data_IF_845921198693
#
_entry.id   IF_845921198693
#
_cell.length_a   1.000
_cell.length_b   1.000
_cell.length_c   1.000
_cell.angle_alpha   90.00
_cell.angle_beta   90.00
_cell.angle_gamma   90.00
#
_symmetry.space_group_name_H-M   'P 1'
#
loop_
_entity.id
_entity.type
_entity.pdbx_description
1 polymer ?
#
# COMPACT_ATOMS: atom_id res chain seq x y z
N UNK A 1 8.22 3.53 -10.94
CA UNK A 1 9.98 3.82 -11.92
C UNK A 1 11.23 3.86 -10.52
N UNK A 2 12.66 3.69 -11.20
CA UNK A 2 13.04 3.43 -10.07
C UNK A 2 14.17 4.77 -10.47
N UNK A 3 13.81 5.14 -11.52
CA UNK A 3 14.89 7.01 -11.74
C UNK A 3 16.11 7.18 -10.67
N UNK A 4 16.48 7.64 -10.09
CA UNK A 4 17.97 7.89 -9.55
C UNK A 4 18.08 6.64 -8.14
N UNK A 5 17.05 6.20 -7.51
CA UNK A 5 16.94 4.89 -6.72
C UNK A 5 17.90 3.89 -6.82
N UNK A 6 18.53 3.62 -5.86
CA UNK A 6 19.46 2.46 -6.05
C UNK A 6 19.50 1.73 -4.81
N UNK A 7 19.78 0.21 -5.14
CA UNK A 7 19.66 -0.05 -3.60
C UNK A 7 20.68 -1.30 -3.91
N UNK A 8 21.16 -1.57 -2.88
CA UNK A 8 22.37 -2.79 -2.80
C UNK A 8 22.13 -3.51 -1.47
N UNK A 9 22.37 -4.93 -1.86
CA UNK A 9 22.04 -6.11 -0.36
C UNK A 9 23.42 -6.69 -1.01
N UNK A 10 24.22 -7.02 0.25
CA UNK A 10 25.32 -8.51 -0.05
C UNK A 10 24.32 -9.50 0.19
N UNK A 11 25.19 -10.71 -0.45
CA UNK A 11 25.36 -11.97 0.17
C UNK A 11 24.61 -12.44 1.85
N UNK A 12 23.96 -13.12 2.26
CA UNK A 12 24.30 -13.81 3.73
C UNK A 12 26.09 -13.48 4.20
N UNK A 13 26.55 -12.82 4.99
CA UNK A 13 27.79 -13.11 5.85
C UNK A 13 27.36 -13.82 6.65
N UNK A 14 27.90 -15.03 6.58
CA UNK A 14 28.43 -16.05 7.64
C UNK A 14 29.99 -15.79 8.13
N UNK A 15 30.06 -15.79 9.38
CA UNK A 15 31.19 -15.66 10.07
C UNK A 15 31.24 -15.97 11.12
N UNK A 16 31.98 -16.92 11.96
CA UNK A 16 32.07 -16.69 13.91
C UNK A 16 32.33 -16.07 14.24
N UNK A 17 31.29 -16.20 15.45
CA UNK A 17 31.24 -14.80 16.39
C UNK A 17 32.61 -14.23 16.97
N UNK A 18 33.87 -14.99 17.23
CA UNK A 18 35.17 -14.38 16.86
C UNK A 18 35.81 -13.54 15.72
N UNK A 19 35.39 -13.93 14.82
CA UNK A 19 35.79 -13.44 13.80
C UNK A 19 35.94 -11.55 13.06
N UNK A 20 37.16 -11.60 12.97
CA UNK A 20 36.65 -9.44 12.94
C UNK A 20 36.71 -9.55 10.96
N UNK A 21 35.42 -9.58 10.92
CA UNK A 21 34.73 -9.83 9.57
C UNK A 21 34.86 -7.52 9.41
N UNK A 22 35.52 -7.34 8.00
CA UNK A 22 35.49 -6.53 7.04
C UNK A 22 35.02 -6.50 6.08
N UNK A 23 33.79 -5.51 5.92
CA UNK A 23 33.43 -5.67 4.57
C UNK A 23 33.18 -4.12 3.93
N UNK A 24 33.95 -4.49 2.71
CA UNK A 24 34.10 -3.30 1.90
C UNK A 24 32.98 -3.19 0.83
N UNK A 25 32.40 -2.23 0.63
CA UNK A 25 31.05 -2.18 -0.42
C UNK A 25 31.79 -0.98 -1.24
N UNK A 26 32.00 -1.59 -2.84
CA UNK A 26 32.42 -0.38 -3.85
C UNK A 26 30.60 0.28 -4.33
N UNK A 27 30.30 1.26 -4.04
CA UNK A 27 29.10 1.65 -5.11
C UNK A 27 29.59 2.48 -6.24
N UNK A 28 28.83 2.58 -7.54
CA UNK A 28 28.54 3.34 -8.55
C UNK A 28 28.67 5.05 -8.00
N UNK A 29 28.98 5.85 -8.74
CA UNK A 29 28.81 7.03 -8.75
C UNK A 29 27.46 7.64 -8.00
N UNK A 30 27.25 8.28 -6.83
CA UNK A 30 26.33 8.42 -5.88
C UNK A 30 26.04 9.76 -5.36
N UNK A 31 24.85 10.59 -5.29
CA UNK A 31 24.68 11.26 -4.98
C UNK A 31 24.81 11.95 -3.59
N UNK A 32 24.06 10.56 -3.21
CA UNK A 32 23.43 10.19 -1.58
C UNK A 32 23.88 8.86 -1.00
N UNK A 33 23.59 8.89 0.04
CA UNK A 33 23.11 7.93 0.91
C UNK A 33 21.76 8.10 1.88
N UNK A 34 20.67 7.32 1.79
CA UNK A 34 19.56 7.74 2.38
C UNK A 34 19.56 6.74 3.82
N UNK A 35 19.82 5.48 3.74
CA UNK A 35 20.13 4.61 4.82
C UNK A 35 21.52 3.10 4.75
N UNK A 36 22.07 2.90 5.50
CA UNK A 36 22.48 2.03 5.77
C UNK A 36 22.35 0.96 6.62
N UNK A 37 21.96 0.01 6.69
CA UNK A 37 21.41 -0.70 7.73
C UNK A 37 22.10 -2.25 7.35
N UNK A 38 22.64 -3.03 8.87
CA UNK A 38 23.08 -4.67 8.54
C UNK A 38 21.02 -5.34 9.73
N UNK A 39 20.96 -6.17 8.56
CA UNK A 39 20.05 -7.57 8.84
C UNK A 39 20.79 -8.16 9.71
N UNK A 40 20.44 -8.43 11.29
CA UNK A 40 21.26 -9.27 11.95
C UNK A 40 19.87 -10.61 12.07
N UNK A 41 19.88 -11.14 11.72
CA UNK A 41 18.55 -12.46 12.05
C UNK A 41 17.34 -11.41 11.27
N UNK A 42 16.70 -11.42 12.40
CA UNK A 42 15.20 -10.05 12.09
C UNK A 42 15.13 -9.34 12.66
N UNK A 43 16.43 -8.62 12.97
CA UNK A 43 16.71 -7.20 13.87
C UNK A 43 17.45 -6.48 12.46
N UNK A 44 16.96 -5.11 12.13
CA UNK A 44 17.52 -3.59 11.29
C UNK A 44 18.11 -3.22 12.38
N UNK A 45 19.62 -3.37 12.26
CA UNK A 45 20.28 -2.08 12.89
C UNK A 45 20.90 -0.87 11.99
N UNK A 46 21.10 0.35 12.19
CA UNK A 46 21.54 0.97 11.52
C UNK A 46 23.15 0.94 11.76
N UNK A 47 24.04 1.26 10.63
CA UNK A 47 25.32 0.77 10.49
C UNK A 47 25.90 2.33 9.87
N UNK A 48 27.41 2.48 10.56
CA UNK A 48 27.94 3.34 9.73
C UNK A 48 29.24 3.08 9.40
N UNK A 49 29.82 3.48 8.01
CA UNK A 49 31.14 2.91 8.22
C UNK A 49 32.41 3.46 8.33
N UNK A 50 32.97 2.87 8.89
CA UNK A 50 34.43 2.97 10.33
C UNK A 50 35.47 3.81 9.26
N UNK A 51 35.63 3.58 8.24
CA UNK A 51 36.05 4.37 6.71
C UNK A 51 35.29 4.67 5.82
N UNK A 52 35.54 5.95 5.25
CA UNK A 52 35.02 6.05 3.22
C UNK A 52 36.21 6.09 2.61
N UNK A 53 36.54 5.57 1.80
CA UNK A 53 37.53 6.51 0.70
C UNK A 53 36.93 6.15 -0.90
N UNK A 54 37.75 6.41 -1.56
CA UNK A 54 37.95 6.24 -3.17
C UNK A 54 37.49 4.70 -3.62
N UNK A 55 38.06 3.81 -2.84
CA UNK A 55 38.55 2.23 -3.05
C UNK A 55 36.41 2.37 -2.59
N UNK A 56 35.96 2.48 -1.78
CA UNK A 56 34.84 1.89 -1.09
C UNK A 56 34.18 2.38 0.48
N UNK A 57 33.30 1.78 1.11
CA UNK A 57 32.64 2.26 2.22
C UNK A 57 33.07 0.26 3.31
N UNK A 58 33.77 1.06 4.26
CA UNK A 58 34.10 -0.08 5.05
C UNK A 58 33.41 -0.24 6.39
N UNK A 59 32.95 -1.45 6.39
CA UNK A 59 31.83 -1.97 7.95
C UNK A 59 32.87 -2.69 8.61
N UNK A 60 32.24 -2.90 9.75
CA UNK A 60 32.94 -3.49 10.78
C UNK A 60 31.48 -4.82 10.78
N UNK A 61 31.84 -5.90 10.33
CA UNK A 61 30.14 -7.02 10.31
C UNK A 61 30.93 -8.37 11.55
N UNK A 62 29.89 -7.78 12.82
CA UNK A 62 30.34 -8.25 14.38
C UNK A 62 29.90 -9.21 14.62
N UNK A 63 28.70 -9.76 13.13
CA UNK A 63 27.47 -10.77 13.12
C UNK A 63 27.03 -11.34 12.14
N UNK A 64 26.40 -12.54 11.72
CA UNK A 64 26.25 -13.26 10.69
C UNK A 64 24.46 -12.30 10.41
N UNK A 65 24.70 -11.99 8.68
CA UNK A 65 23.46 -10.88 8.54
C UNK A 65 23.99 -10.72 7.04
N UNK A 66 23.32 -9.48 6.79
CA UNK A 66 23.77 -8.67 5.54
C UNK A 66 23.37 -6.97 5.66
N UNK A 67 24.41 -6.50 4.62
CA UNK A 67 24.90 -5.16 4.26
C UNK A 67 23.84 -4.94 3.79
N UNK A 68 22.74 -3.69 3.63
CA UNK A 68 21.90 -2.78 3.07
C UNK A 68 22.43 -1.67 2.93
N UNK A 69 22.68 -1.33 1.56
CA UNK A 69 22.66 0.30 1.24
C UNK A 69 21.39 0.74 0.47
N UNK A 70 20.84 2.30 0.46
CA UNK A 70 19.71 2.64 -0.17
C UNK A 70 20.23 3.86 -0.28
N UNK A 71 20.40 4.31 -1.50
CA UNK A 71 21.12 5.43 -2.22
C UNK A 71 20.31 6.18 -3.18
N UNK A 72 21.10 7.54 -3.72
CA UNK A 72 20.70 8.07 -5.32
C UNK A 72 21.61 7.82 -5.65
N UNK A 73 21.71 7.67 -7.21
CA UNK A 73 22.40 7.69 -8.02
C UNK A 73 23.00 9.63 -8.33
N UNK A 74 23.85 9.60 -9.00
CA UNK A 74 24.38 10.97 -9.51
C UNK A 74 23.72 11.11 -10.56
N UNK A 75 23.49 10.03 -12.04
CA UNK A 75 22.91 10.20 -13.11
C UNK A 75 21.57 9.03 -12.91
N UNK A 76 20.36 9.43 -14.12
CA UNK A 76 19.73 8.45 -13.93
C UNK A 76 19.84 7.39 -14.91
N UNK A 77 19.09 6.18 -14.50
CA UNK A 77 19.54 4.86 -15.21
C UNK A 77 18.62 5.12 -16.29
N UNK A 78 18.95 4.90 -17.58
CA UNK A 78 18.34 4.44 -19.23
C UNK A 78 17.74 3.63 -18.90
N UNK A 79 15.98 4.03 -19.07
CA UNK A 79 14.55 2.75 -18.57
C UNK A 79 14.71 2.44 -20.18
N UNK A 80 14.40 1.04 -20.17
CA UNK A 80 13.17 0.47 -21.12
C UNK A 80 12.03 0.06 -21.42
N UNK A 81 11.09 0.19 -22.23
CA UNK A 81 9.82 -1.05 -22.20
C UNK A 81 9.58 -1.57 -23.11
N UNK A 82 9.31 -3.00 -22.51
CA UNK A 82 8.93 -3.87 -23.04
C UNK A 82 7.68 -4.01 -23.55
N UNK A 83 7.04 -4.87 -24.53
CA UNK A 83 5.90 -5.09 -24.47
C UNK A 83 5.68 -6.76 -25.32
N UNK A 84 5.15 -7.27 -24.76
CA UNK A 84 5.06 -8.55 -25.20
C UNK A 84 3.61 -9.40 -24.99
N UNK A 85 2.71 -10.60 -25.97
CA UNK A 85 1.68 -11.07 -25.12
C UNK A 85 2.35 -12.24 -23.91
N UNK A 86 1.62 -11.94 -23.37
CA UNK A 86 1.22 -13.50 -22.44
C UNK A 86 0.37 -14.59 -22.48
N UNK A 87 -0.94 -13.85 -23.39
CA UNK A 87 -1.79 -14.76 -24.04
C UNK A 87 -1.99 -14.46 -25.79
N UNK A 88 -3.43 -14.97 -26.37
CA UNK A 88 -3.40 -14.38 -27.35
C UNK A 88 -4.40 -12.93 -27.06
N UNK A 89 -4.56 -12.53 -26.10
CA UNK A 89 -5.85 -11.30 -25.46
C UNK A 89 -5.06 -10.23 -25.25
N UNK A 90 -4.28 -10.87 -24.46
CA UNK A 90 -3.52 -10.02 -22.99
C UNK A 90 -1.50 -9.71 -23.58
N UNK A 91 -1.53 -8.44 -23.55
CA UNK A 91 -0.29 -8.00 -23.48
C UNK A 91 0.04 -7.81 -22.23
N UNK A 92 1.82 -7.84 -22.04
CA UNK A 92 2.30 -7.35 -20.25
C UNK A 92 3.04 -6.30 -20.61
N UNK A 93 3.03 -5.31 -20.39
CA UNK A 93 4.15 -4.04 -20.49
C UNK A 93 4.98 -3.97 -19.44
N UNK A 94 6.27 -3.72 -19.57
CA UNK A 94 7.25 -3.55 -18.38
C UNK A 94 7.97 -2.65 -18.73
N UNK A 95 8.17 -1.48 -17.82
CA UNK A 95 9.33 -0.15 -17.76
C UNK A 95 10.40 -0.74 -16.71
N UNK A 96 11.76 -0.75 -17.37
CA UNK A 96 12.62 -1.52 -16.19
C UNK A 96 13.62 -0.70 -16.88
N UNK A 97 14.39 -0.27 -15.67
CA UNK A 97 16.14 0.03 -16.22
C UNK A 97 16.71 -0.83 -16.92
N UNK A 98 17.67 -0.53 -17.76
CA UNK A 98 18.44 -1.73 -18.77
C UNK A 98 18.99 -3.37 -18.18
N UNK A 99 19.34 -2.48 -17.25
CA UNK A 99 20.38 -3.92 -16.78
C UNK A 99 19.73 -4.89 -16.20
N UNK A 100 18.21 -4.36 -15.71
CA UNK A 100 17.43 -5.84 -15.27
C UNK A 100 16.43 -6.05 -15.98
N UNK A 101 16.65 -5.81 -17.80
CA UNK A 101 16.34 -6.96 -18.95
C UNK A 101 16.15 -8.11 -18.58
N UNK A 102 17.18 -8.58 -18.79
CA UNK A 102 17.18 -10.07 -18.09
C UNK A 102 15.88 -11.03 -17.18
N UNK A 103 15.89 -9.97 -16.15
CA UNK A 103 15.18 -10.28 -14.63
C UNK A 103 13.73 -9.77 -14.84
N UNK A 104 13.45 -9.08 -16.27
CA UNK A 104 12.22 -8.64 -16.28
C UNK A 104 11.96 -9.89 -17.21
N UNK A 105 12.04 -10.24 -18.05
CA UNK A 105 11.82 -11.35 -19.81
C UNK A 105 11.71 -12.55 -18.37
N UNK A 106 12.17 -12.54 -17.00
CA UNK A 106 11.88 -13.90 -16.09
C UNK A 106 10.39 -13.35 -16.06
N UNK A 107 10.17 -12.27 -15.62
CA UNK A 107 8.92 -11.98 -14.86
C UNK A 107 7.93 -12.00 -16.27
N UNK A 108 8.01 -11.70 -17.26
CA UNK A 108 6.91 -12.22 -18.55
C UNK A 108 6.76 -13.63 -18.39
N UNK A 109 7.77 -13.75 -18.40
CA UNK A 109 7.66 -15.86 -18.69
C UNK A 109 6.61 -16.40 -17.24
N UNK A 110 7.41 -15.89 -16.49
CA UNK A 110 6.14 -15.89 -15.05
C UNK A 110 4.29 -15.68 -15.72
N UNK A 111 4.49 -14.26 -16.24
CA UNK A 111 2.80 -13.99 -16.28
C UNK A 111 2.28 -14.67 -17.00
N UNK A 112 3.30 -15.30 -18.08
CA UNK A 112 2.79 -16.41 -19.48
C UNK A 112 2.10 -17.66 -18.93
N UNK A 113 3.03 -18.27 -17.51
CA UNK A 113 2.22 -19.28 -16.87
C UNK A 113 1.02 -19.10 -15.85
N UNK A 114 1.26 -17.89 -15.19
CA UNK A 114 0.22 -17.54 -13.93
C UNK A 114 -1.01 -17.13 -14.66
N UNK A 115 -0.53 -16.28 -15.35
CA UNK A 115 -1.70 -15.62 -16.33
C UNK A 115 -3.44 -16.47 -16.56
N UNK A 116 -2.78 -17.46 -17.45
CA UNK A 116 -3.77 -18.30 -17.90
C UNK A 116 -4.79 -18.79 -16.69
N UNK A 117 -3.92 -19.51 -15.54
CA UNK A 117 -4.82 -19.92 -14.03
C UNK A 117 -5.50 -18.69 -13.31
N UNK A 118 -5.17 -17.59 -13.82
CA UNK A 118 -5.48 -16.33 -12.80
C UNK A 118 -7.06 -16.40 -13.75
N UNK A 119 -6.84 -16.77 -14.85
CA UNK A 119 -8.06 -16.09 -15.47
C UNK A 119 -8.98 -17.41 -15.58
N UNK A 120 -8.88 -18.59 -15.44
CA UNK A 120 -9.28 -19.35 -15.12
C UNK A 120 -10.55 -19.16 -14.12
N UNK A 121 -9.63 -19.17 -12.65
CA UNK A 121 -10.01 -19.13 -11.39
C UNK A 121 -11.04 -17.61 -11.05
N UNK A 122 -10.58 -16.24 -11.82
CA UNK A 122 -12.04 -15.54 -12.21
C UNK A 122 -12.56 -15.17 -12.98
N UNK A 123 -12.23 -16.13 -13.52
CA UNK A 123 -13.51 -16.11 -15.42
C UNK A 123 -13.53 -14.65 -15.81
N UNK A 124 -12.19 -14.05 -15.75
CA UNK A 124 -12.29 -12.58 -16.47
C UNK A 124 -11.02 -12.18 -17.09
N UNK A 125 -11.02 -11.61 -18.26
CA UNK A 125 -9.76 -11.58 -19.03
C UNK A 125 -9.51 -9.56 -18.73
N UNK A 126 -8.22 -9.02 -18.68
CA UNK A 126 -7.84 -8.19 -18.50
C UNK A 126 -7.14 -7.86 -20.31
N UNK A 127 -7.31 -6.76 -20.77
CA UNK A 127 -6.54 -6.45 -22.59
C UNK A 127 -5.14 -6.42 -22.36
N UNK A 128 -4.73 -6.08 -21.11
CA UNK A 128 -3.35 -5.75 -21.02
C UNK A 128 -3.13 -5.82 -19.02
N UNK A 129 -1.88 -5.76 -19.07
CA UNK A 129 -1.24 -5.71 -17.82
C UNK A 129 0.14 -4.96 -18.05
N UNK A 130 0.25 -3.91 -16.99
CA UNK A 130 1.23 -2.85 -16.66
C UNK A 130 2.06 -3.05 -15.25
N UNK A 131 3.47 -3.56 -15.35
CA UNK A 131 4.01 -3.90 -14.50
C UNK A 131 5.20 -2.45 -14.51
N UNK A 132 5.59 -1.95 -13.37
CA UNK A 132 6.47 -0.85 -12.58
C UNK A 132 6.86 -1.51 -11.66
N UNK A 133 8.50 -1.26 -11.73
CA UNK A 133 9.41 -1.25 -10.76
C UNK A 133 9.84 -0.49 -10.06
N UNK A 134 9.59 -0.04 -8.87
CA UNK A 134 10.18 0.88 -7.87
C UNK A 134 11.17 0.09 -6.75
N UNK A 135 12.09 1.34 -6.19
CA UNK A 135 12.90 0.62 -4.96
C UNK A 135 12.28 1.83 -4.07
N UNK A 136 12.45 1.00 -2.88
CA UNK A 136 11.84 1.91 -1.56
C UNK A 136 12.70 2.86 -0.75
N UNK A 137 12.16 4.49 -0.52
CA UNK A 137 13.80 5.28 0.08
C UNK A 137 14.33 4.78 1.30
N UNK A 138 13.05 3.91 1.74
CA UNK A 138 14.00 2.81 2.74
C UNK A 138 13.40 1.56 3.13
N UNK A 139 13.74 1.09 4.24
CA UNK A 139 14.14 -0.86 3.59
C UNK A 139 12.99 -0.82 3.62
N UNK A 140 12.63 -1.85 2.75
CA UNK A 140 11.28 -2.20 2.79
C UNK A 140 9.78 -2.68 3.29
N UNK A 141 9.32 -1.23 3.36
CA UNK A 141 7.73 -2.43 4.10
C UNK A 141 6.93 -2.15 3.20
N UNK A 142 7.17 -2.21 1.79
CA UNK A 142 5.97 -2.63 1.09
C UNK A 142 6.79 -3.31 -0.09
N UNK A 143 6.21 -4.28 -0.60
CA UNK A 143 6.60 -5.22 -1.48
C UNK A 143 5.86 -4.88 -2.85
N UNK A 144 4.72 -4.69 -3.31
CA UNK A 144 3.89 -4.29 -4.35
C UNK A 144 2.60 -3.54 -3.71
N UNK A 145 1.99 -2.70 -4.52
CA UNK A 145 0.81 -2.07 -4.65
C UNK A 145 0.18 -2.03 -6.00
N UNK A 146 -1.47 -2.20 -6.13
CA UNK A 146 -1.69 -1.47 -7.26
C UNK A 146 -2.93 -0.42 -6.64
N UNK A 147 -2.94 1.08 -7.63
CA UNK A 147 -4.03 1.68 -6.91
C UNK A 147 -5.40 1.32 -7.13
N UNK A 148 -6.14 1.73 -5.55
CA UNK A 148 -6.75 1.12 -4.92
C UNK A 148 -8.53 1.79 -5.84
N UNK A 149 -7.94 3.16 -6.46
CA UNK A 149 -9.08 3.93 -6.99
C UNK A 149 -9.53 2.72 -8.99
N UNK A 150 -7.96 2.03 -9.39
CA UNK A 150 -8.39 1.35 -10.80
C UNK A 150 -8.91 0.21 -10.01
N UNK A 151 -8.88 -0.54 -8.93
CA UNK A 151 -9.40 -1.84 -8.22
C UNK A 151 -11.21 -1.52 -8.34
N UNK A 152 -11.58 -0.35 -7.62
CA UNK A 152 -12.66 0.20 -7.42
C UNK A 152 -13.63 0.39 -8.57
N UNK A 153 -13.15 1.20 -9.56
CA UNK A 153 -13.19 1.29 -11.17
C UNK A 153 -13.33 0.19 -11.74
N UNK A 154 -12.43 -0.97 -11.61
CA UNK A 154 -12.61 -2.05 -12.20
C UNK A 154 -11.51 -2.04 -13.58
N UNK A 155 -10.90 -1.07 -13.49
CA UNK A 155 -9.79 -0.62 -14.32
C UNK A 155 -8.97 -1.37 -14.67
N UNK A 156 -8.23 -1.92 -15.88
CA UNK A 156 -7.01 -2.58 -16.10
C UNK A 156 -6.09 -1.68 -15.52
N UNK A 157 -5.12 -2.00 -14.96
CA UNK A 157 -4.31 -1.24 -13.76
C UNK A 157 -2.45 -1.15 -14.08
N UNK A 158 -1.59 -0.41 -13.46
CA UNK A 158 -0.21 -1.08 -13.13
C UNK A 158 -0.17 -1.16 -11.89
N UNK A 159 0.46 -2.80 -12.14
CA UNK A 159 1.29 -3.69 -11.00
C UNK A 159 2.13 -3.14 -10.60
N UNK A 160 2.83 -2.22 -9.44
CA UNK A 160 3.92 -1.71 -8.95
C UNK A 160 4.29 -3.06 -8.01
N UNK A 161 6.26 -3.43 -8.21
CA UNK A 161 6.62 -4.45 -7.53
C UNK A 161 7.32 -3.91 -7.06
N UNK A 162 8.06 -4.44 -5.88
CA UNK A 162 9.59 -3.61 -5.11
C UNK A 162 10.64 -4.53 -6.19
N UNK A 163 11.46 -3.79 -6.34
CA UNK A 163 12.42 -4.44 -7.09
C UNK A 163 13.64 -5.22 -6.56
N UNK A 164 13.39 -4.69 -5.06
CA UNK A 164 14.59 -5.00 -4.19
C UNK A 164 13.92 -6.88 -3.86
N UNK A 165 12.92 -6.99 -4.30
CA UNK A 165 12.64 -8.91 -3.73
C UNK A 165 13.29 -9.67 -4.71
N UNK A 166 13.71 -9.25 -6.13
CA UNK A 166 14.72 -9.95 -6.91
C UNK A 166 15.87 -10.37 -6.27
N UNK A 167 15.93 -9.82 -5.02
CA UNK A 167 17.43 -10.19 -4.13
C UNK A 167 16.84 -10.96 -2.63
N UNK A 168 15.97 -10.56 -2.21
CA UNK A 168 15.31 -11.11 -1.41
C UNK A 168 15.30 -13.05 -1.24
N UNK A 169 13.98 -13.35 -1.21
CA UNK A 169 13.75 -15.22 -1.59
C UNK A 169 13.40 -15.12 -2.63
N UNK A 170 13.87 -16.61 -3.24
CA UNK A 170 13.21 -16.91 -4.38
C UNK A 170 11.50 -17.22 -4.48
N UNK A 171 10.37 -16.62 -5.07
CA UNK A 171 9.67 -16.59 -5.56
C UNK A 171 8.80 -15.80 -4.41
N UNK A 172 9.42 -14.84 -3.74
CA UNK A 172 8.68 -13.71 -3.07
C UNK A 172 8.14 -12.58 -3.86
N UNK A 173 9.08 -12.13 -5.08
CA UNK A 173 8.65 -11.68 -6.30
C UNK A 173 7.34 -11.95 -6.76
N UNK A 174 7.44 -13.00 -7.43
CA UNK A 174 6.21 -14.04 -8.34
C UNK A 174 5.32 -14.30 -7.30
N UNK A 175 5.07 -14.00 -6.15
CA UNK A 175 4.04 -14.09 -4.85
C UNK A 175 3.96 -12.66 -5.40
N UNK A 176 4.15 -11.92 -4.74
CA UNK A 176 3.55 -10.47 -5.02
C UNK A 176 3.48 -10.16 -6.17
N UNK A 177 3.94 -10.26 -7.19
CA UNK A 177 3.44 -10.15 -8.60
C UNK A 177 2.07 -10.52 -8.41
N UNK A 178 1.61 -12.08 -8.34
CA UNK A 178 0.76 -12.94 -8.74
C UNK A 178 -0.70 -11.90 -7.29
N UNK A 179 -0.15 -11.71 -5.80
CA UNK A 179 -0.72 -10.85 -5.04
C UNK A 179 -1.36 -9.56 -5.57
N UNK A 180 -0.95 -8.50 -6.39
CA UNK A 180 -1.18 -7.34 -6.77
C UNK A 180 -1.96 -7.58 -7.88
N UNK A 181 -1.87 -8.96 -8.62
CA UNK A 181 -2.72 -9.05 -9.79
C UNK A 181 -4.21 -9.70 -9.04
N UNK A 182 -4.31 -10.48 -8.06
CA UNK A 182 -5.88 -10.78 -7.52
C UNK A 182 -6.41 -9.99 -6.93
N UNK A 183 -5.73 -8.69 -6.65
CA UNK A 183 -6.77 -7.51 -6.78
C UNK A 183 -7.31 -6.85 -7.95
N UNK A 184 -6.66 -6.72 -8.86
CA UNK A 184 -6.84 -6.53 -9.74
C UNK A 184 -8.64 -7.15 -10.83
N UNK A 185 -8.24 -8.76 -10.00
CA UNK A 185 -8.84 -9.64 -10.80
C UNK A 185 -10.49 -9.50 -9.82
N UNK A 186 -10.45 -9.34 -8.66
CA UNK A 186 -11.36 -9.16 -7.54
C UNK A 186 -11.90 -8.03 -8.09
N UNK A 187 -10.85 -6.51 -8.62
CA UNK A 187 -11.64 -5.59 -9.19
C UNK A 187 -12.90 -5.82 -9.83
N UNK A 188 -12.34 -6.21 -11.18
CA UNK A 188 -12.92 -7.05 -12.12
C UNK A 188 -14.51 -7.75 -12.07
N UNK A 189 -14.20 -8.72 -11.02
CA UNK A 189 -15.58 -9.42 -10.67
C UNK A 189 -16.26 -8.52 -9.78
N UNK A 190 -16.26 -7.66 -9.76
CA UNK A 190 -17.40 -6.71 -8.93
C UNK A 190 -16.77 -6.81 -7.11
N UNK A 191 -15.98 -6.59 -6.78
CA UNK A 191 -15.42 -6.53 -5.56
C UNK A 191 -14.45 -4.98 -5.34
N UNK A 192 -15.18 -4.38 -4.67
CA UNK A 192 -14.83 -2.84 -4.25
C UNK A 192 -14.02 -3.70 -3.20
N UNK A 193 -12.49 -2.25 -3.20
CA UNK A 193 -11.62 -3.00 -2.16
C UNK A 193 -11.97 -1.13 -0.83
N UNK A 194 -13.04 -1.57 -0.32
CA UNK A 194 -13.51 -0.91 0.74
C UNK A 194 -13.13 -1.20 1.89
N UNK A 195 -13.17 0.08 3.03
CA UNK A 195 -12.92 -0.78 4.33
C UNK A 195 -13.14 -2.17 5.02
N UNK A 196 -14.86 -1.91 4.86
CA UNK A 196 -15.57 -3.59 4.99
C UNK A 196 -15.23 -4.62 4.42
N UNK A 197 -14.26 -4.43 3.12
CA UNK A 197 -14.33 -5.60 1.98
C UNK A 197 -12.41 -5.93 1.96
N UNK A 198 -11.73 -4.86 2.13
CA UNK A 198 -10.11 -5.13 2.48
C UNK A 198 -9.58 -6.20 2.82
N UNK A 199 -10.42 -7.05 4.03
CA UNK A 199 -9.77 -7.69 4.82
C UNK A 199 -9.30 -8.88 3.50
N UNK A 200 -10.69 -9.05 2.90
CA UNK A 200 -11.30 -9.88 1.43
C UNK A 200 -10.46 -10.00 0.52
N UNK A 201 -10.14 -8.85 -0.02
CA UNK A 201 -9.27 -8.55 -0.69
C UNK A 201 -7.64 -9.04 -0.61
N UNK A 202 -7.45 -8.44 0.49
CA UNK A 202 -5.72 -9.68 1.28
C UNK A 202 -5.77 -10.50 1.56
N UNK A 203 -6.98 -11.20 2.06
CA UNK A 203 -7.29 -12.74 2.28
C UNK A 203 -6.94 -13.60 0.75
N UNK A 204 -7.66 -13.06 0.01
CA UNK A 204 -7.99 -13.73 -1.15
C UNK A 204 -6.40 -13.66 -2.18
N UNK A 205 -5.87 -12.61 -2.30
CA UNK A 205 -4.62 -12.30 -2.73
C UNK A 205 -3.73 -13.16 -2.08
N UNK A 206 -3.32 -13.22 -0.62
CA UNK A 206 -2.47 -13.88 -0.08
C UNK A 206 -2.82 -15.41 -0.24
N UNK A 207 -3.97 -16.33 -0.29
CA UNK A 207 -4.11 -17.30 -0.35
C UNK A 207 -3.66 -17.48 -1.61
N UNK A 208 -4.70 -17.03 -3.00
CA UNK A 208 -4.40 -17.15 -4.19
C UNK A 208 -2.82 -17.02 -4.49
N UNK A 209 -2.32 -16.36 -3.95
CA UNK A 209 -0.50 -16.26 -4.57
C UNK A 209 0.12 -17.34 -3.88
N UNK A 210 -0.34 -17.34 -3.12
CA UNK A 210 0.69 -18.65 -2.35
C UNK A 210 0.27 -19.84 -3.50
N UNK A 211 -0.92 -20.48 -2.99
CA UNK A 211 -1.52 -21.64 -4.28
C UNK A 211 -1.03 -21.90 -4.90
N UNK A 212 -0.77 -20.62 -6.64
CA UNK A 212 -0.62 -20.72 -7.55
C UNK A 212 0.87 -20.61 -7.64
N UNK A 213 1.84 -19.86 -7.00
CA UNK A 213 3.29 -19.61 -6.79
C UNK A 213 3.79 -21.07 -6.37
N UNK A 214 3.30 -21.51 -5.27
CA UNK A 214 3.66 -22.75 -4.66
C UNK A 214 3.70 -24.16 -5.67
N UNK A 215 2.49 -23.93 -6.67
CA UNK A 215 2.20 -25.04 -7.51
C UNK A 215 3.26 -24.92 -8.56
N UNK A 216 3.61 -23.29 -8.91
CA UNK A 216 4.47 -23.15 -9.86
C UNK A 216 6.04 -23.59 -9.32
N UNK A 217 5.89 -24.34 -8.27
CA UNK A 217 7.74 -24.96 -7.98
C UNK A 217 8.36 -23.38 -6.72
N UNK A 218 7.65 -22.81 -6.70
CA UNK A 218 8.58 -21.69 -5.73
C UNK A 218 8.19 -21.51 -4.49
N UNK A 219 8.68 -22.58 -4.15
CA UNK A 219 8.56 -23.50 -2.32
C UNK A 219 9.25 -22.40 -1.29
N UNK A 220 9.90 -21.77 -1.53
CA UNK A 220 10.29 -21.13 -0.40
C UNK A 220 8.90 -19.70 0.31
N UNK A 221 7.96 -19.72 -1.16
CA UNK A 221 6.80 -18.95 -0.53
C UNK A 221 6.03 -19.85 0.91
N UNK A 222 5.79 -21.00 1.43
CA UNK A 222 5.61 -21.52 2.26
C UNK A 222 5.97 -20.47 3.51
N UNK A 223 7.33 -19.76 3.61
CA UNK A 223 7.78 -19.05 4.39
C UNK A 223 6.21 -17.99 4.67
N UNK A 224 6.01 -17.37 4.08
CA UNK A 224 5.21 -16.26 3.85
C UNK A 224 3.83 -16.81 5.27
N UNK A 225 3.14 -18.26 4.43
CA UNK A 225 2.40 -19.04 4.74
C UNK A 225 2.45 -19.26 6.24
N UNK A 226 3.55 -19.82 7.07
CA UNK A 226 3.76 -20.33 8.32
C UNK A 226 3.92 -18.98 8.79
N UNK A 227 4.51 -18.00 8.33
CA UNK A 227 4.41 -16.72 8.98
C UNK A 227 3.10 -16.19 9.50
N UNK A 228 1.91 -16.07 8.79
CA UNK A 228 0.88 -15.94 8.91
C UNK A 228 0.05 -16.99 9.72
N UNK A 229 0.14 -18.25 9.46
CA UNK A 229 -0.25 -18.97 10.46
C UNK A 229 0.08 -18.96 12.22
N UNK A 230 1.34 -18.56 12.31
CA UNK A 230 2.38 -17.89 12.94
C UNK A 230 1.73 -17.34 14.13
N UNK A 231 1.48 -15.81 13.27
CA UNK A 231 0.84 -15.18 14.18
C UNK A 231 -0.67 -14.83 14.23
N UNK A 232 -1.17 -16.07 13.63
CA UNK A 232 -2.57 -15.79 13.82
C UNK A 232 -2.61 -16.97 15.18
N UNK A 233 -1.87 -17.89 15.57
CA UNK A 233 -1.64 -19.00 16.79
C UNK A 233 -1.66 -18.13 17.90
N UNK A 234 -0.35 -16.91 17.65
CA UNK A 234 -0.31 -15.98 18.47
C UNK A 234 -1.39 -15.32 19.07
N UNK A 235 -2.10 -14.59 18.60
CA UNK A 235 -3.28 -13.62 18.50
C UNK A 235 -4.47 -14.30 19.21
N UNK A 236 -4.58 -15.53 18.56
CA UNK A 236 -5.78 -16.25 18.74
C UNK A 236 -5.80 -17.35 20.20
N UNK A 237 -4.54 -17.09 20.63
CA UNK A 237 -4.03 -18.67 21.74
C UNK A 237 -4.15 -20.16 21.02
N UNK A 238 -3.86 -20.27 20.27
CA UNK A 238 -3.89 -21.08 18.96
C UNK A 238 -5.38 -22.09 19.04
N UNK A 239 -5.75 -20.61 18.36
CA UNK A 239 -7.43 -21.18 18.06
C UNK A 239 -8.11 -21.14 18.98
N UNK A 240 -8.15 -20.54 20.20
CA UNK A 240 -9.21 -20.69 21.49
C UNK A 240 -9.99 -19.32 21.59
N UNK A 241 -8.96 -18.58 20.90
CA UNK A 241 -9.79 -16.80 20.85
C UNK A 241 -10.30 -16.68 19.57
N UNK A 242 -10.63 -17.30 18.59
CA UNK A 242 -11.15 -16.86 17.37
C UNK A 242 -11.79 -15.84 17.27
N UNK A 243 -12.69 -15.34 18.32
CA UNK A 243 -13.19 -13.91 17.90
C UNK A 243 -12.17 -12.56 17.90
N UNK A 244 -10.74 -13.11 18.15
CA UNK A 244 -10.19 -11.93 17.93
C UNK A 244 -10.35 -11.45 16.86
N UNK A 245 -10.37 -12.59 15.86
CA UNK A 245 -9.91 -11.87 13.90
C UNK A 245 -10.80 -10.84 14.10
N UNK A 246 -12.15 -10.21 14.10
CA UNK A 246 -13.32 -9.68 13.75
C UNK A 246 -12.93 -8.00 13.64
N UNK A 247 -12.06 -7.77 14.70
CA UNK A 247 -10.78 -6.46 14.14
C UNK A 247 -10.73 -5.95 12.62
N UNK A 248 -10.50 -6.88 11.45
CA UNK A 248 -10.25 -6.63 10.66
C UNK A 248 -10.87 -6.29 9.50
N UNK A 249 -13.02 -5.94 10.43
CA UNK A 249 -13.47 -5.73 9.26
C UNK A 249 -13.63 -4.40 8.94
N UNK A 250 -12.85 -3.72 10.07
CA UNK A 250 -12.56 -1.87 10.28
C UNK A 250 -11.38 -2.04 9.27
N UNK A 251 -11.20 -2.28 7.72
CA UNK A 251 -9.87 -1.92 8.08
C UNK A 251 -9.42 -0.36 7.63
N UNK A 252 -10.12 0.52 7.70
CA UNK A 252 -9.33 2.01 7.31
C UNK A 252 -9.22 2.93 8.65
N UNK A 253 -10.01 1.73 10.10
CA UNK A 253 -9.54 2.08 11.36
C UNK A 253 -8.10 1.26 12.14
N UNK A 254 -7.82 0.42 11.20
CA UNK A 254 -6.44 0.10 11.72
C UNK A 254 -4.92 0.84 12.17
N UNK A 255 -4.85 0.63 13.01
CA UNK A 255 -3.55 1.64 13.34
C UNK A 255 -2.34 0.78 12.62
N UNK A 256 -1.18 1.72 12.23
CA UNK A 256 -0.08 1.22 11.19
C UNK A 256 0.45 -0.30 12.09
N UNK A 257 0.48 -0.82 13.19
CA UNK A 257 1.17 -1.65 13.63
C UNK A 257 0.46 -2.99 13.57
N UNK A 258 -1.01 -2.71 13.69
CA UNK A 258 -1.99 -4.00 13.50
C UNK A 258 -2.30 -4.25 11.60
N UNK A 259 -1.44 -3.38 10.70
CA UNK A 259 -1.66 -3.44 9.32
C UNK A 259 -1.10 -5.15 9.29
N UNK A 260 0.07 -5.40 9.82
CA UNK A 260 1.05 -7.06 9.14
C UNK A 260 -0.19 -7.86 10.19
N UNK A 261 -0.63 -7.89 11.15
CA UNK A 261 -1.67 -8.82 11.85
C UNK A 261 -2.88 -9.09 10.85
N UNK A 262 -3.31 -7.73 10.30
CA UNK A 262 -4.76 -8.03 9.77
C UNK A 262 -4.44 -8.72 8.90
N UNK A 263 -3.63 -8.52 7.58
CA UNK A 263 -2.99 -9.76 6.54
C UNK A 263 -3.06 -11.03 7.09
N UNK A 264 -2.51 -11.33 8.29
CA UNK A 264 -1.93 -12.84 9.04
C UNK A 264 -3.57 -13.50 9.30
N UNK A 265 -4.59 -12.62 10.31
CA UNK A 265 -5.59 -12.67 10.22
C UNK A 265 -6.95 -12.94 8.93
N UNK A 266 -6.77 -11.94 7.77
CA UNK A 266 -7.30 -12.35 6.35
C UNK A 266 -6.78 -13.57 5.60
N UNK A 267 -5.81 -13.98 5.68
CA UNK A 267 -5.14 -15.23 5.04
C UNK A 267 -5.58 -16.62 5.30
N UNK A 268 -5.46 -16.37 7.33
CA UNK A 268 -6.46 -17.37 7.92
C UNK A 268 -7.80 -17.47 7.77
N UNK A 269 -8.67 -16.91 7.21
CA UNK A 269 -9.85 -16.62 7.39
C UNK A 269 -10.39 -17.25 5.89
N UNK A 270 -10.04 -16.79 5.07
CA UNK A 270 -10.04 -17.29 3.65
C UNK A 270 -9.32 -18.94 3.21
N UNK A 271 -7.97 -18.83 3.62
CA UNK A 271 -7.44 -19.94 3.77
C UNK A 271 -8.06 -21.37 4.19
N UNK A 272 -8.97 -21.04 5.74
CA UNK A 272 -9.64 -21.97 6.46
C UNK A 272 -11.00 -22.34 5.85
N UNK A 273 -12.01 -21.49 4.98
CA UNK A 273 -12.70 -21.62 4.29
C UNK A 273 -11.86 -22.10 2.72
N UNK A 274 -11.37 -22.05 2.11
CA UNK A 274 -11.28 -22.43 0.88
C UNK A 274 -10.09 -23.95 1.23
N UNK A 275 -10.28 -24.10 2.50
CA UNK A 275 -9.21 -25.76 2.43
C UNK A 275 -10.68 -26.07 2.48
N UNK A 276 -11.42 -26.12 3.09
CA UNK A 276 -12.91 -26.82 3.35
C UNK A 276 -14.05 -26.52 2.10
N UNK A 277 -13.90 -26.20 1.33
CA UNK A 277 -14.29 -25.81 0.06
C UNK A 277 -13.97 -25.98 -1.22
N UNK A 278 -12.80 -26.57 -1.09
CA UNK A 278 -11.89 -27.06 -2.68
C UNK A 278 -10.89 -26.20 -2.94
N UNK A 279 -10.68 -25.90 -2.11
CA UNK A 279 -9.45 -24.72 -2.39
C UNK A 279 -9.39 -23.73 -3.09
N UNK A 280 -8.39 -23.58 -4.77
CA UNK A 280 -8.67 -22.75 -5.32
C UNK A 280 -9.86 -22.69 -6.43
N UNK A 281 -10.70 -23.95 -6.26
CA UNK A 281 -12.17 -24.06 -6.50
C UNK A 281 -13.51 -23.44 -5.82
N UNK A 282 -13.32 -23.38 -4.52
CA UNK A 282 -13.93 -21.99 -4.02
C UNK A 282 -13.74 -20.57 -4.38
N UNK A 283 -12.55 -20.10 -4.44
CA UNK A 283 -12.21 -19.43 -5.50
C UNK A 283 -13.17 -18.93 -6.63
N UNK A 284 -12.96 -19.85 -7.21
CA UNK A 284 -13.62 -20.24 -9.03
C UNK A 284 -14.80 -19.54 -8.86
N UNK A 285 -15.47 -20.65 -7.75
CA UNK A 285 -16.95 -20.16 -7.20
C UNK A 285 -17.43 -19.23 -6.66
N UNK A 286 -16.65 -18.41 -5.90
CA UNK A 286 -16.69 -16.99 -5.10
C UNK A 286 -16.61 -16.47 -6.70
N UNK A 287 -15.66 -15.99 -7.43
CA UNK A 287 -15.64 -15.23 -9.15
C UNK A 287 -16.82 -15.41 -9.62
N UNK A 288 -17.59 -16.68 -9.98
CA UNK A 288 -18.94 -16.78 -10.52
C UNK A 288 -19.71 -15.66 -9.70
N UNK A 289 -20.06 -16.14 -8.41
CA UNK A 289 -20.85 -15.64 -7.81
C UNK A 289 -21.27 -14.01 -8.09
N UNK A 290 -20.09 -13.61 -7.80
CA UNK A 290 -19.84 -12.01 -7.54
C UNK A 290 -20.10 -11.41 -8.82
N UNK A 291 -19.41 -12.07 -9.66
CA UNK A 291 -19.71 -11.08 -11.86
C UNK A 291 -21.23 -11.79 -11.43
N UNK A 292 -22.21 -12.44 -10.98
CA UNK A 292 -23.49 -12.70 -11.51
C UNK A 292 -24.01 -11.83 -10.71
N UNK A 293 -23.55 -11.70 -9.08
CA UNK A 293 -24.48 -10.47 -8.89
C UNK A 293 -24.06 -8.83 -8.98
N UNK A 294 -22.94 -8.50 -9.29
CA UNK A 294 -22.41 -7.41 -10.36
C UNK A 294 -23.23 -6.94 -10.75
N UNK A 295 -23.35 -7.95 -11.47
CA UNK A 295 -24.37 -7.90 -13.29
C UNK A 295 -25.57 -6.94 -13.04
N UNK A 296 -25.85 -7.50 -11.85
CA UNK A 296 -27.65 -6.93 -11.49
C UNK A 296 -27.87 -6.04 -10.32
N UNK A 297 -26.90 -6.15 -9.55
CA UNK A 297 -26.89 -5.78 -8.35
C UNK A 297 -25.20 -4.23 -7.55
N UNK A 298 -25.03 -4.50 -9.06
CA UNK A 298 -23.85 -3.39 -8.29
C UNK A 298 -23.02 -4.05 -7.68
N UNK A 299 -21.37 -3.32 -7.26
CA UNK A 299 -20.14 -3.64 -6.63
C UNK A 299 -20.72 -4.15 -5.56
N UNK A 300 -19.68 -5.49 -4.61
CA UNK A 300 -19.83 -6.03 -3.72
C UNK A 300 -18.73 -4.84 -2.36
N UNK A 301 -19.10 -4.04 -1.87
CA UNK A 301 -18.72 -3.02 -1.08
C UNK A 301 -18.67 -3.48 0.34
N UNK A 302 -19.46 -3.87 0.64
CA UNK A 302 -19.75 -4.34 2.60
C UNK A 302 -19.70 -5.96 2.66
N UNK A 303 -19.55 -6.42 4.01
CA UNK A 303 -20.16 -7.28 4.45
C UNK A 303 -20.55 -7.99 4.11
N UNK A 304 -22.32 -7.37 4.39
CA UNK A 304 -23.48 -7.92 4.22
C UNK A 304 -23.44 -8.58 2.89
N UNK A 305 -23.16 -7.63 1.83
CA UNK A 305 -23.07 -8.18 0.06
C UNK A 305 -22.12 -9.31 0.29
N UNK A 306 -21.01 -8.83 0.96
CA UNK A 306 -19.57 -10.26 0.84
C UNK A 306 -20.66 -11.73 0.84
N UNK A 307 -20.95 -11.39 2.29
CA UNK A 307 -21.40 -12.67 3.20
C UNK A 307 -22.48 -13.29 2.06
N UNK A 308 -23.46 -12.69 1.75
CA UNK A 308 -24.45 -12.95 0.72
C UNK A 308 -23.72 -14.20 -0.67
N UNK A 309 -23.08 -13.26 -1.56
CA UNK A 309 -22.35 -13.79 -2.15
C UNK A 309 -21.43 -15.50 -1.54
N UNK A 310 -20.64 -15.02 -0.60
CA UNK A 310 -19.76 -16.62 0.05
C UNK A 310 -20.85 -17.47 -0.04
N UNK A 311 -21.77 -17.28 0.88
CA UNK A 311 -22.80 -18.22 0.96
C UNK A 311 -23.33 -19.27 0.08
N UNK A 312 -23.87 -18.02 -1.65
CA UNK A 312 -24.17 -18.95 -2.72
C UNK A 312 -22.66 -19.57 -3.40
N UNK A 313 -21.60 -19.11 -2.74
CA UNK A 313 -20.46 -19.42 -3.71
C UNK A 313 -19.96 -21.01 -2.72
N UNK A 314 -20.71 -20.96 -1.55
CA UNK A 314 -19.70 -22.59 -0.87
C UNK A 314 -21.07 -23.12 -0.64
N UNK A 315 -22.66 -23.25 -1.20
CA UNK A 315 -23.74 -23.08 -0.93
C UNK A 315 -24.53 -23.55 0.66
N UNK A 316 -23.63 -22.59 1.82
CA UNK A 316 -24.72 -23.10 2.89
C UNK A 316 -23.79 -21.27 3.75
N UNK A 317 -24.93 -21.27 5.16
CA UNK A 317 -24.85 -20.16 5.16
C UNK A 317 -23.57 -19.94 6.25
N UNK A 318 -22.45 -19.08 6.55
CA UNK A 318 -21.66 -19.12 6.96
C UNK A 318 -21.86 -17.92 8.21
N UNK A 319 -22.88 -16.99 8.03
CA UNK A 319 -22.95 -16.47 9.57
C UNK A 319 -22.47 -16.56 10.94
N UNK A 320 -23.03 -17.72 11.22
CA UNK A 320 -22.36 -18.26 12.76
C UNK A 320 -20.68 -18.31 12.71
N UNK A 321 -20.48 -18.88 11.34
CA UNK A 321 -18.78 -18.85 11.16
C UNK A 321 -17.97 -17.72 11.38
N UNK A 322 -18.78 -16.65 10.34
CA UNK A 322 -17.86 -15.03 11.01
C UNK A 322 -18.38 -14.94 11.82
N UNK A 323 -19.40 -14.82 12.82
CA UNK A 323 -19.61 -14.33 14.11
C UNK A 323 -18.77 -14.80 15.10
N UNK A 324 -18.30 -16.15 14.71
CA UNK A 324 -17.34 -17.01 15.56
C UNK A 324 -15.81 -16.49 15.74
N UNK A 325 -15.35 -16.10 14.15
CA UNK A 325 -14.42 -14.92 14.11
C UNK A 325 -14.67 -13.22 14.59
N UNK A 326 -15.70 -13.32 15.61
CA UNK A 326 -16.14 -11.97 15.49
C UNK A 326 -16.69 -10.73 14.85
N UNK A 327 -16.95 -11.29 13.51
CA UNK A 327 -17.40 -10.10 12.51
C UNK A 327 -19.21 -9.62 12.97
N UNK A 328 -19.06 -8.94 12.40
CA UNK A 328 -20.87 -7.98 12.55
C UNK A 328 -20.96 -8.46 11.03
N UNK A 329 -22.10 -9.38 11.09
CA UNK A 329 -22.38 -10.23 9.62
C UNK A 329 -23.85 -9.27 9.77
N UNK A 330 -24.39 -8.36 10.17
CA UNK A 330 -25.77 -7.35 9.76
C UNK A 330 -25.35 -6.03 9.35
N UNK A 331 -23.94 -5.28 9.55
CA UNK A 331 -23.10 -3.92 8.83
C UNK A 331 -23.97 -4.21 7.50
N UNK A 332 -24.49 -3.71 6.98
CA UNK A 332 -24.97 -2.97 6.00
C UNK A 332 -24.39 -1.71 5.04
N UNK A 333 -23.52 -1.70 4.10
CA UNK A 333 -22.69 -0.17 4.34
C UNK A 333 -23.80 0.92 3.35
N UNK A 334 -24.25 1.79 4.08
CA UNK A 334 -24.89 3.31 3.96
C UNK A 334 -24.74 4.27 5.09
N UNK A 335 -24.98 3.34 6.20
CA UNK A 335 -25.18 4.35 7.78
C UNK A 335 -24.35 5.20 7.67
N UNK A 336 -22.89 4.96 8.18
CA UNK A 336 -21.73 5.28 8.64
C UNK A 336 -21.20 6.28 7.64
N UNK A 337 -21.26 6.48 6.40
CA UNK A 337 -20.61 7.01 5.06
C UNK A 337 -21.53 8.13 4.96
N UNK A 338 -23.08 7.88 5.05
CA UNK A 338 -24.01 9.23 4.75
C UNK A 338 -23.71 10.25 6.32
N UNK A 339 -23.82 9.68 7.50
CA UNK A 339 -23.59 10.26 8.93
C UNK A 339 -22.35 11.04 8.63
N UNK A 340 -21.15 10.35 8.13
CA UNK A 340 -19.75 11.59 7.91
C UNK A 340 -19.64 12.88 7.17
N UNK A 341 -20.70 12.47 5.72
CA UNK A 341 -20.92 13.34 5.15
C UNK A 341 -21.96 14.50 5.31
N UNK A 342 -23.37 13.70 5.67
CA UNK A 342 -23.95 14.97 6.75
C UNK A 342 -23.58 15.98 8.26
N UNK A 343 -22.16 15.05 8.60
CA UNK A 343 -21.31 15.53 9.69
C UNK A 343 -20.51 16.75 8.87
N UNK A 344 -20.25 16.45 7.93
CA UNK A 344 -18.86 17.24 7.06
C UNK A 344 -20.07 18.84 6.66
N UNK A 345 -21.30 18.02 5.85
CA UNK A 345 -22.04 19.48 5.43
C UNK A 345 -22.37 20.20 6.24
N UNK A 346 -23.00 19.59 7.59
CA UNK A 346 -23.12 20.47 8.80
C UNK A 346 -22.25 21.55 9.16
N UNK A 347 -20.54 21.02 9.68
CA UNK A 347 -19.69 21.64 9.67
C UNK A 347 -19.60 22.85 8.99
N UNK A 348 -19.38 22.61 7.34
CA UNK A 348 -19.45 23.63 6.58
C UNK A 348 -20.24 24.59 6.30
N UNK A 349 -21.68 24.16 6.52
CA UNK A 349 -22.40 25.48 7.11
C UNK A 349 -22.45 26.12 8.02
N UNK A 350 -21.95 25.83 9.41
CA UNK A 350 -21.76 26.27 10.50
C UNK A 350 -20.70 27.05 10.36
N UNK A 351 -19.56 26.49 9.24
CA UNK A 351 -18.25 27.77 9.28
C UNK A 351 -18.76 29.03 8.28
N UNK A 352 -19.28 28.46 7.27
CA UNK A 352 -19.78 29.57 6.30
C UNK A 352 -20.62 30.27 6.94
N UNK A 353 -21.43 30.26 8.12
CA UNK A 353 -22.38 30.98 8.86
C UNK A 353 -21.35 32.21 9.99
N UNK A 354 -20.68 31.09 10.43
CA UNK A 354 -19.61 32.22 11.40
C UNK A 354 -18.51 33.24 10.34
N UNK A 355 -18.18 32.48 9.32
CA UNK A 355 -17.79 33.53 8.20
C UNK A 355 -18.37 34.91 7.67
N UNK A 356 -20.26 34.53 7.32
CA UNK A 356 -20.94 35.79 7.04
C UNK A 356 -21.07 36.49 8.46
N UNK A 357 -20.95 36.09 9.39
CA UNK A 357 -21.30 37.10 10.83
C UNK A 357 -20.21 37.73 10.89
N UNK A 358 -18.52 37.11 10.88
CA UNK A 358 -17.39 38.02 11.06
C UNK A 358 -17.71 38.98 10.02
N UNK A 359 -17.80 38.54 8.37
CA UNK A 359 -17.94 39.85 7.48
C UNK A 359 -18.67 40.77 7.98
N UNK A 360 -19.94 40.65 8.30
CA UNK A 360 -20.73 41.59 8.67
C UNK A 360 -20.73 42.35 9.87
N UNK A 361 -19.80 41.93 11.05
CA UNK A 361 -19.46 42.78 11.59
C UNK A 361 -17.89 43.40 11.66
N UNK A 362 -17.03 43.08 10.60
CA UNK A 362 -16.36 43.71 10.01
C UNK A 362 -16.59 44.98 9.22
N UNK A 363 -17.33 45.14 8.85
CA UNK A 363 -18.67 45.92 7.45
C UNK A 363 -19.17 46.65 8.71
N UNK A 364 -19.69 46.38 9.73
CA UNK A 364 -20.25 47.30 10.80
C UNK A 364 -19.46 48.41 11.67
N UNK A 365 -18.29 47.43 11.88
CA UNK A 365 -17.23 48.21 12.33
C UNK A 365 -16.00 49.11 11.64
N UNK A 366 -17.00 48.73 10.14
CA UNK A 366 -15.94 50.40 9.39
C UNK A 366 -16.66 51.77 9.39
N UNK A 367 -15.87 52.31 10.57
CA UNK A 367 -15.95 53.24 11.25
C UNK A 367 -15.32 54.65 10.32
N UNK A 368 -16.84 55.56 10.27
CA UNK A 368 -16.24 55.96 9.33
C UNK A 368 -15.43 57.54 9.64
N UNK A 369 -14.18 57.37 8.64
CA UNK A 369 -13.19 58.45 9.34
C UNK A 369 -13.78 59.37 9.55
N UNK A 370 -13.85 60.42 10.30
CA UNK A 370 -14.60 61.94 10.61
C UNK A 370 -13.55 62.63 9.80
N UNK A 371 -14.67 63.99 9.28
CA UNK A 371 -14.25 64.94 8.38
C UNK A 371 -12.75 65.70 8.85
N UNK A 372 -11.74 65.85 8.23
CA UNK A 372 -10.56 66.32 8.97
C UNK A 372 -9.70 65.31 9.21
N UNK A 373 -10.21 64.06 9.38
CA UNK A 373 -9.13 62.93 9.97
C UNK A 373 -9.06 61.76 8.39
N UNK A 374 -7.16 61.28 8.71
CA UNK A 374 -6.86 60.30 7.78
C UNK A 374 -6.52 59.23 8.35
N UNK A 375 -6.20 57.97 7.63
CA UNK A 375 -5.97 56.52 8.37
C UNK A 375 -4.40 56.32 8.32
N UNK A 376 -3.35 56.23 9.32
CA UNK A 376 -2.01 56.02 9.20
C UNK A 376 -2.23 54.77 8.04
N UNK A 377 -1.07 54.82 7.42
CA UNK A 377 -0.77 53.62 6.56
C UNK A 377 0.01 52.45 7.32
N UNK A 378 0.71 52.60 8.19
CA UNK A 378 1.85 51.94 9.33
C UNK A 378 1.03 51.30 9.91
N UNK A 379 -0.09 51.86 10.55
CA UNK A 379 -0.48 51.60 11.75
C UNK A 379 -2.36 51.13 12.21
N UNK A 380 -2.72 52.32 10.89
CA UNK A 380 -4.38 52.17 11.07
C UNK A 380 -5.02 53.22 12.07
N UNK A 381 -4.00 53.80 12.63
CA UNK A 381 -5.04 54.75 13.42
C UNK A 381 -5.45 55.70 12.97
N UNK A 382 -6.31 56.32 12.94
CA UNK A 382 -6.97 57.33 12.62
C UNK A 382 -6.17 58.75 13.28
N UNK A 383 -5.86 59.46 12.80
CA UNK A 383 -5.33 60.52 12.83
C UNK A 383 -5.55 61.58 12.00
N UNK A 384 -5.33 63.49 12.75
CA UNK A 384 -5.52 64.59 11.88
C UNK A 384 -5.10 64.50 10.27
N UNK A 385 -5.82 65.17 8.93
CA UNK A 385 -5.40 64.90 8.10
C UNK A 385 -3.90 65.54 7.94
N UNK A 386 -3.62 66.63 8.62
CA UNK A 386 -2.68 67.56 8.49
C UNK A 386 -1.40 66.92 9.27
N UNK A 387 -1.72 66.27 10.07
CA UNK A 387 0.01 65.28 10.71
C UNK A 387 0.74 64.66 9.40
N UNK A 388 2.06 64.90 9.89
CA UNK A 388 3.12 64.76 9.02
C UNK A 388 3.39 63.60 9.99
N UNK A 389 3.44 63.45 11.38
CA UNK A 389 3.85 61.93 11.83
C UNK A 389 3.31 61.68 12.56
N UNK A 390 2.98 60.23 12.42
CA UNK A 390 1.97 59.55 13.55
C UNK A 390 1.90 59.98 14.88
N UNK A 391 1.03 60.47 15.55
CA UNK A 391 1.51 60.63 16.85
C UNK A 391 1.80 59.00 17.72
N UNK A 392 1.03 58.04 17.18
CA UNK A 392 1.35 56.83 17.82
C UNK A 392 1.95 56.08 17.38
N UNK A 393 2.66 55.65 16.33
CA UNK A 393 3.74 54.94 15.74
C UNK A 393 5.01 55.58 15.27
N UNK A 394 4.65 57.14 15.59
CA UNK A 394 5.91 57.93 15.45
C UNK A 394 6.61 57.75 14.05
N UNK A 395 6.23 57.42 12.75
CA UNK A 395 6.52 57.41 11.53
C UNK A 395 6.49 58.12 10.68
N UNK A 396 7.21 59.29 10.10
CA UNK A 396 6.57 60.17 9.10
C UNK A 396 5.68 59.80 8.15
N UNK A 397 4.84 60.63 7.97
CA UNK A 397 3.66 60.19 6.96
C UNK A 397 3.73 60.18 5.11
N UNK A 398 4.42 61.74 5.32
CA UNK A 398 5.23 62.18 4.10
C UNK A 398 6.31 61.68 3.53
N UNK A 399 6.55 61.02 2.15
CA UNK A 399 7.74 60.85 1.30
C UNK A 399 7.98 62.14 0.50
N UNK A 400 9.39 62.30 1.00
CA UNK A 400 9.85 63.43 0.54
C UNK A 400 9.81 63.20 -1.36
#
# INVERSE_FOLDING_TARGET
>A
MVKKDAWFMSPHLEMDENSECIVNVKLNEYSKINQQINLVGNALKNIIPFDSNSSGLYYHASHPGRIIILYKLKEKVPEIELDDKIDPNTTIKIYTPKFYLNFSRRIIDFYRKMYPKMSEIFGVDLPWIKVEYFLPEDFPKVFGYVPGYDINEALPTTVHVNLALSRYVIGYLEYTATHELVHVMLGKVGVAAMSQTRWFHEGMAEYIAYEITYDMGYRNVSMIRDDHIRIVNYITNNGRELNKLGFIQNWNLLRSDEIGIAYSASFYIINSIASKYGGLDFCRKFAYEAREWSSSHGRIDNMKTLLKVLNKAVGTDLSEQFKSYGFNVETGGRSIFLLGYFIIILVSIVLAIIALTLIKIRKMRRKETPQGMKICKYCGSIIPKESIICPVCLKKLEES
#
